data_IF_599686222232
#
_entry.id   IF_599686222232
#
_cell.length_a   1.000
_cell.length_b   1.000
_cell.length_c   1.000
_cell.angle_alpha   90.00
_cell.angle_beta   90.00
_cell.angle_gamma   90.00
#
_symmetry.space_group_name_H-M   'P 1'
#
loop_
_entity.id
_entity.type
_entity.pdbx_description
1 polymer ?
#
# COMPACT_ATOMS: atom_id res chain seq x y z
N UNK A 1 6.71 9.47 -58.05
CA UNK A 1 7.39 8.68 -56.83
C UNK A 1 6.05 9.34 -55.23
N UNK A 2 4.74 8.88 -55.49
CA UNK A 2 4.48 9.46 -53.91
C UNK A 2 4.51 8.79 -52.71
N UNK A 3 5.16 9.39 -51.90
CA UNK A 3 4.91 9.61 -50.61
C UNK A 3 4.08 9.38 -50.05
N UNK A 4 3.20 8.19 -49.32
CA UNK A 4 2.59 8.04 -48.70
C UNK A 4 2.79 8.81 -47.29
N UNK A 5 1.83 9.42 -46.96
CA UNK A 5 2.25 9.84 -45.50
C UNK A 5 1.09 8.97 -44.43
N UNK A 6 1.40 7.94 -44.22
CA UNK A 6 1.01 7.16 -43.34
C UNK A 6 1.44 7.70 -41.38
N UNK A 7 0.02 7.82 -41.20
CA UNK A 7 0.19 8.08 -39.44
C UNK A 7 -0.91 6.74 -38.60
N UNK A 8 -0.08 6.51 -37.37
CA UNK A 8 -0.35 5.71 -37.04
C UNK A 8 -0.49 6.64 -35.45
N UNK A 9 -2.16 5.42 -35.23
CA UNK A 9 -2.04 5.72 -33.49
C UNK A 9 -2.38 4.64 -32.47
N UNK A 10 -1.81 4.46 -31.31
CA UNK A 10 -2.15 3.03 -30.49
C UNK A 10 -2.68 3.65 -29.18
N UNK A 11 -3.73 2.82 -28.64
CA UNK A 11 -4.39 3.22 -27.35
C UNK A 11 -3.55 2.14 -26.50
N UNK A 12 -2.82 2.30 -25.29
CA UNK A 12 -1.75 1.70 -24.65
C UNK A 12 -2.71 1.72 -23.10
N UNK A 13 -3.14 0.55 -22.52
CA UNK A 13 -3.68 0.65 -21.05
C UNK A 13 -2.42 0.12 -20.40
N UNK A 14 -1.46 1.14 -19.84
CA UNK A 14 -0.43 0.64 -18.78
C UNK A 14 -1.23 0.43 -17.62
N UNK A 15 -0.67 -0.42 -17.22
CA UNK A 15 -0.84 -1.08 -15.73
C UNK A 15 0.01 -0.05 -14.94
N UNK A 16 -0.10 0.88 -13.79
CA UNK A 16 -0.06 1.44 -12.95
C UNK A 16 0.39 0.63 -11.77
N UNK A 17 1.79 0.78 -11.29
CA UNK A 17 2.63 -0.18 -10.21
C UNK A 17 2.99 1.20 -9.91
N UNK A 18 3.66 0.94 -8.23
CA UNK A 18 4.65 1.96 -7.32
C UNK A 18 4.56 1.24 -5.89
N UNK A 19 5.31 1.34 -5.33
CA UNK A 19 5.96 1.15 -3.99
C UNK A 19 5.85 2.09 -3.11
N UNK A 20 6.10 1.17 -1.89
CA UNK A 20 5.62 2.35 -0.38
C UNK A 20 6.87 1.41 0.46
N UNK A 21 8.05 2.32 1.01
CA UNK A 21 8.91 1.62 2.00
C UNK A 21 8.18 2.37 3.66
N UNK A 22 8.05 1.51 4.28
CA UNK A 22 7.63 1.76 5.83
C UNK A 22 8.75 1.54 6.57
N UNK A 23 9.41 2.92 7.59
CA UNK A 23 10.40 2.29 8.42
C UNK A 23 9.85 2.74 10.18
N UNK A 24 9.87 1.43 10.90
CA UNK A 24 9.75 1.43 12.02
C UNK A 24 10.73 1.89 12.69
N UNK A 25 10.50 2.93 13.65
CA UNK A 25 12.16 2.91 14.29
C UNK A 25 11.65 3.16 15.60
N UNK A 26 12.41 2.55 16.36
CA UNK A 26 12.29 1.93 17.82
C UNK A 26 11.25 0.93 18.24
N UNK A 27 11.41 -0.46 16.89
CA UNK A 27 10.45 -1.14 17.60
C UNK A 27 10.59 -2.01 18.90
N UNK A 28 11.69 -2.32 19.18
CA UNK A 28 11.56 -2.64 20.49
C UNK A 28 10.92 -2.31 21.71
N UNK A 29 11.35 -0.94 21.30
CA UNK A 29 9.97 0.07 22.36
C UNK A 29 8.37 -0.48 21.82
N UNK A 30 8.13 -0.33 21.22
CA UNK A 30 6.51 -0.15 20.75
C UNK A 30 6.43 -1.47 21.23
N UNK A 31 7.14 -2.77 20.71
CA UNK A 31 6.68 -4.46 20.67
C UNK A 31 6.76 -4.41 22.49
N UNK A 32 7.32 -3.63 23.15
CA UNK A 32 6.80 -3.85 24.95
C UNK A 32 6.23 -2.94 25.06
N UNK A 33 5.19 -1.60 24.46
CA UNK A 33 4.58 -1.01 25.01
C UNK A 33 2.83 -1.23 24.41
N UNK A 34 2.92 -2.11 23.51
CA UNK A 34 1.62 -2.67 23.04
C UNK A 34 1.24 -4.04 23.05
N UNK A 35 -0.22 -4.35 23.33
CA UNK A 35 -0.11 -5.66 23.61
C UNK A 35 -0.69 -6.64 22.65
N UNK A 36 -1.17 -7.43 22.55
CA UNK A 36 -1.37 -8.38 21.09
C UNK A 36 -2.83 -7.53 20.92
N UNK A 37 -3.54 -7.74 19.55
CA UNK A 37 -3.98 -7.18 19.19
C UNK A 37 -4.14 -5.56 19.14
N UNK A 38 -3.10 -4.90 19.19
CA UNK A 38 -2.75 -3.34 19.54
C UNK A 38 -2.19 -3.24 18.52
N UNK A 39 -2.48 -1.74 17.80
CA UNK A 39 -1.40 -1.38 16.39
C UNK A 39 -1.48 -0.13 16.13
N UNK A 40 -0.45 0.13 15.53
CA UNK A 40 0.10 1.37 14.80
C UNK A 40 -0.67 1.49 13.23
N UNK A 41 -0.98 2.97 12.85
CA UNK A 41 -1.45 3.22 11.39
C UNK A 41 -0.59 3.70 10.93
N UNK A 42 0.01 3.50 9.08
CA UNK A 42 0.74 4.72 8.65
C UNK A 42 -0.16 5.93 8.52
N UNK A 43 0.57 6.95 8.15
CA UNK A 43 -0.12 7.81 7.28
C UNK A 43 -0.39 7.96 5.68
N UNK A 44 -1.40 8.26 5.07
CA UNK A 44 -2.31 7.56 4.08
C UNK A 44 -0.99 7.62 3.01
N UNK A 45 -1.23 6.87 2.13
CA UNK A 45 -0.26 7.00 0.59
C UNK A 45 -0.81 6.76 -0.67
N UNK A 46 -0.25 7.00 -1.73
CA UNK A 46 -0.70 6.80 -2.76
C UNK A 46 -0.05 5.77 -4.04
N UNK A 47 -0.55 4.50 -4.14
CA UNK A 47 0.17 3.76 -5.16
C UNK A 47 -0.85 3.44 -6.15
N UNK A 48 -0.66 3.37 -7.17
CA UNK A 48 -1.98 2.80 -8.62
C UNK A 48 -3.18 3.54 -8.52
N UNK A 49 -3.38 4.84 -7.96
CA UNK A 49 -4.27 5.32 -7.61
C UNK A 49 -5.38 5.08 -6.86
N UNK A 50 -4.79 4.13 -5.54
CA UNK A 50 -5.16 4.36 -4.81
C UNK A 50 -4.73 5.11 -3.76
N UNK A 51 -5.71 5.23 -2.50
CA UNK A 51 -5.01 5.36 -1.25
C UNK A 51 -5.25 4.42 -0.46
N UNK A 52 -4.15 4.45 0.46
CA UNK A 52 -3.68 3.12 1.32
C UNK A 52 -2.86 3.35 2.65
N UNK A 53 -3.57 2.94 3.64
CA UNK A 53 -2.75 2.61 4.78
C UNK A 53 -2.20 1.17 5.19
N UNK A 54 -1.05 1.59 5.95
CA UNK A 54 -0.72 0.79 6.76
C UNK A 54 -0.74 0.15 7.92
N UNK A 55 -1.88 -0.78 8.23
CA UNK A 55 -2.24 -1.00 9.94
C UNK A 55 -0.84 -2.23 10.44
N UNK A 56 -0.33 -1.58 11.53
CA UNK A 56 0.71 -2.71 11.58
C UNK A 56 0.87 -3.01 13.25
N UNK A 57 0.88 -4.68 13.90
CA UNK A 57 0.53 -5.25 15.27
C UNK A 57 1.47 -5.85 15.23
N UNK A 58 2.66 -5.17 16.05
CA UNK A 58 3.97 -5.60 16.71
C UNK A 58 3.95 -7.37 17.45
N UNK A 59 3.08 -7.63 17.85
CA UNK A 59 2.83 -8.97 18.91
C UNK A 59 1.53 -9.62 18.37
N UNK A 60 1.21 -9.22 16.88
CA UNK A 60 0.29 -9.66 16.49
C UNK A 60 -1.26 -9.72 16.61
N UNK A 61 -2.32 -9.33 15.71
CA UNK A 61 -3.74 -8.95 15.50
C UNK A 61 -4.56 -9.64 16.49
N UNK A 62 -4.21 -11.01 16.47
CA UNK A 62 -5.30 -11.85 17.79
C UNK A 62 -4.03 -13.32 18.20
N UNK A 63 -5.21 -13.08 19.53
CA UNK A 63 -4.18 -14.70 20.39
C UNK A 63 -3.44 -15.86 19.64
N UNK A 64 -3.99 -16.34 18.20
CA UNK A 64 -3.51 -17.13 17.32
C UNK A 64 -2.42 -16.50 16.58
N UNK A 65 -2.27 -15.16 16.41
CA UNK A 65 -0.73 -14.84 15.61
C UNK A 65 -0.05 -14.22 16.56
N UNK A 66 -0.46 -14.19 18.07
CA UNK A 66 0.93 -13.52 19.26
C UNK A 66 2.03 -14.08 18.82
N UNK A 67 2.73 -14.82 18.31
CA UNK A 67 4.62 -15.52 18.21
C UNK A 67 4.96 -14.29 16.98
N UNK A 68 4.09 -14.15 16.12
CA UNK A 68 4.08 -13.13 14.80
C UNK A 68 3.92 -11.83 14.96
N UNK A 69 4.45 -10.97 13.69
CA UNK A 69 4.21 -9.84 13.89
C UNK A 69 3.32 -9.74 12.31
N UNK A 70 1.97 -8.68 12.66
CA UNK A 70 0.90 -8.94 11.64
C UNK A 70 0.94 -7.61 10.61
N UNK A 71 0.91 -7.55 9.17
CA UNK A 71 0.53 -6.06 8.69
C UNK A 71 -0.66 -6.58 7.73
N UNK A 72 -1.37 -5.35 7.47
CA UNK A 72 -2.57 -4.98 6.67
C UNK A 72 -2.29 -4.35 5.81
N UNK A 73 -2.48 -3.90 4.73
CA UNK A 73 -3.06 -3.19 3.83
C UNK A 73 -4.42 -2.45 3.69
N UNK A 74 -4.46 -1.61 4.00
CA UNK A 74 -5.91 -1.09 3.88
C UNK A 74 -5.88 0.07 3.14
N UNK A 75 -7.37 -0.21 2.67
CA UNK A 75 -7.78 0.64 0.99
C UNK A 75 -8.87 1.75 2.01
N UNK A 76 -8.25 3.04 1.93
CA UNK A 76 -8.83 4.05 2.77
C UNK A 76 -10.44 4.58 1.65
N UNK A 77 -9.83 4.62 0.32
CA UNK A 77 -10.71 5.10 -0.70
C UNK A 77 -10.71 4.76 -1.78
N UNK A 78 -11.27 4.33 -2.72
CA UNK A 78 -10.85 4.35 -3.82
C UNK A 78 -11.05 5.60 -4.89
N UNK A 79 -9.95 6.40 -4.94
CA UNK A 79 -10.44 7.59 -6.13
C UNK A 79 -10.73 7.01 -7.44
N UNK A 80 -12.25 6.93 -7.72
CA UNK A 80 -12.47 6.77 -8.78
C UNK A 80 -12.35 7.94 -9.93
N UNK A 81 -11.24 7.79 -10.17
CA UNK A 81 -10.83 8.25 -11.41
C UNK A 81 -11.68 8.18 -12.77
N UNK A 82 -13.12 8.13 -12.83
CA UNK A 82 -13.72 7.96 -14.15
C UNK A 82 -12.87 9.19 -14.82
N UNK A 83 -12.71 8.83 -15.88
CA UNK A 83 -12.31 9.86 -17.54
C UNK A 83 -12.62 8.51 -18.50
#
# INVERSE_FOLDING_TARGET
MTDNCNTFSTIVAEAVSGSHVIKIAGYSRIKVLLRNGESLTSIPFSVAGHSWTIRFYPNGDSAESQDYLSFYLILDSANSYDV
#
